data_IF_763756923790
#
_entry.id   IF_763756923790
#
_cell.length_a   1.000
_cell.length_b   1.000
_cell.length_c   1.000
_cell.angle_alpha   90.00
_cell.angle_beta   90.00
_cell.angle_gamma   90.00
#
_symmetry.space_group_name_H-M   'P 1'
#
loop_
_entity.id
_entity.type
_entity.pdbx_description
1 polymer ?
#
# COMPACT_ATOMS: atom_id res chain seq x y z
N UNK A 1 -6.41 -38.64 55.98
CA UNK A 1 -5.46 -38.02 55.51
C UNK A 1 -5.76 -37.85 54.17
N UNK A 2 -5.65 -36.78 52.80
CA UNK A 2 -5.62 -36.68 51.60
C UNK A 2 -6.65 -37.67 50.96
N UNK A 3 -6.81 -36.85 49.89
CA UNK A 3 -6.94 -35.25 48.84
C UNK A 3 -7.93 -34.65 48.27
N UNK A 4 -8.41 -34.05 47.85
CA UNK A 4 -9.01 -33.61 46.76
C UNK A 4 -8.03 -32.84 45.79
N UNK A 5 -8.36 -33.25 44.88
CA UNK A 5 -8.15 -32.14 43.48
C UNK A 5 -9.13 -32.59 42.62
N UNK A 6 -9.72 -31.59 42.24
CA UNK A 6 -10.64 -30.42 41.31
C UNK A 6 -9.87 -30.50 40.34
N UNK A 7 -9.77 -30.71 39.62
CA UNK A 7 -8.57 -29.58 37.89
C UNK A 7 -9.69 -29.05 37.26
N UNK A 8 -9.85 -27.67 37.83
CA UNK A 8 -10.61 -26.52 36.89
C UNK A 8 -9.67 -26.17 36.15
N UNK A 9 -10.01 -26.86 34.82
CA UNK A 9 -9.23 -26.18 33.32
C UNK A 9 -9.86 -25.22 33.38
N UNK A 10 -9.34 -23.57 33.64
CA UNK A 10 -9.67 -22.66 32.60
C UNK A 10 -9.64 -22.39 31.34
N UNK A 11 -10.27 -22.79 30.27
CA UNK A 11 -10.13 -22.17 29.17
C UNK A 11 -10.40 -20.94 29.06
N UNK A 12 -9.26 -20.09 29.30
CA UNK A 12 -9.13 -19.13 28.72
C UNK A 12 -9.73 -18.71 27.28
N UNK A 13 -10.99 -18.82 26.79
CA UNK A 13 -11.19 -18.38 25.47
C UNK A 13 -10.76 -16.69 25.42
N UNK A 14 -9.99 -16.44 25.15
CA UNK A 14 -9.54 -15.26 24.52
C UNK A 14 -10.32 -14.69 23.64
N UNK A 15 -11.11 -13.73 23.28
CA UNK A 15 -11.96 -13.57 21.81
C UNK A 15 -10.28 -13.15 21.01
N UNK A 16 -9.79 -14.71 20.03
CA UNK A 16 -9.38 -14.43 19.14
C UNK A 16 -9.81 -13.25 18.47
N UNK A 17 -9.49 -11.97 18.24
CA UNK A 17 -10.10 -10.91 17.50
C UNK A 17 -9.12 -11.33 16.15
N UNK A 18 -9.83 -12.26 15.59
CA UNK A 18 -9.64 -12.60 13.80
C UNK A 18 -9.30 -11.14 13.45
N UNK A 19 -8.52 -10.04 13.34
CA UNK A 19 -8.27 -9.05 12.46
C UNK A 19 -8.62 -9.69 10.99
N UNK A 20 -9.97 -8.97 10.63
CA UNK A 20 -10.19 -9.37 9.65
C UNK A 20 -9.10 -9.03 8.29
N UNK A 21 -9.25 -10.32 7.88
CA UNK A 21 -8.24 -10.53 6.56
C UNK A 21 -8.38 -9.24 5.75
N UNK A 22 -7.15 -8.41 5.53
CA UNK A 22 -6.85 -7.19 4.88
C UNK A 22 -7.62 -7.53 3.48
N UNK A 23 -8.35 -6.66 2.95
CA UNK A 23 -8.88 -7.21 1.57
C UNK A 23 -7.96 -7.22 0.17
N UNK A 24 -6.32 -6.15 1.33
CA UNK A 24 -5.22 -6.78 -0.16
C UNK A 24 -4.29 -7.62 0.92
N UNK A 25 -3.90 -8.61 0.44
CA UNK A 25 -3.33 -9.41 0.57
C UNK A 25 -1.58 -9.17 -0.36
N UNK A 26 -0.85 -8.47 0.48
CA UNK A 26 0.11 -8.56 0.18
C UNK A 26 1.45 -9.23 -0.50
N UNK A 27 0.46 -10.83 -0.91
CA UNK A 27 1.43 -12.00 -1.87
C UNK A 27 1.72 -11.79 -2.72
N UNK A 28 -0.13 -11.15 -3.87
CA UNK A 28 -0.23 -11.43 -4.99
C UNK A 28 -0.43 -9.62 -5.78
N UNK A 29 0.06 -9.97 -6.87
CA UNK A 29 -0.05 -8.20 -7.74
C UNK A 29 -1.07 -7.82 -7.49
N UNK A 30 -1.92 -6.68 -7.04
CA UNK A 30 -3.22 -5.83 -7.38
C UNK A 30 -3.32 -5.91 -8.84
N UNK A 31 -5.13 -6.30 -8.75
CA UNK A 31 -5.54 -6.48 -10.20
C UNK A 31 -6.60 -5.00 -10.64
N UNK A 32 -6.59 -4.08 -9.40
CA UNK A 32 -6.55 -2.96 -9.04
C UNK A 32 -5.89 -1.90 -9.49
N UNK A 33 -5.24 -0.89 -10.23
CA UNK A 33 -4.30 0.09 -10.38
C UNK A 33 -5.39 1.26 -9.78
N UNK A 34 -6.44 1.82 -9.48
CA UNK A 34 -6.88 3.09 -9.39
C UNK A 34 -6.24 3.85 -8.66
N UNK A 35 -6.06 3.18 -7.05
CA UNK A 35 -5.89 3.64 -5.95
C UNK A 35 -3.95 4.40 -6.08
N UNK A 36 -3.40 3.21 -6.83
CA UNK A 36 -2.14 3.37 -7.10
C UNK A 36 -1.93 4.57 -7.83
N UNK A 37 -2.60 4.75 -9.26
CA UNK A 37 -2.82 6.34 -9.71
C UNK A 37 -2.98 6.92 -8.98
N UNK A 38 -4.16 7.38 -8.02
CA UNK A 38 -4.18 8.58 -7.29
C UNK A 38 -2.95 8.88 -5.90
N UNK A 39 -2.81 7.82 -5.39
CA UNK A 39 -1.44 7.58 -4.38
C UNK A 39 -0.52 8.47 -5.31
N UNK A 40 -0.13 8.22 -6.75
CA UNK A 40 1.31 9.02 -7.19
C UNK A 40 0.67 9.97 -7.63
N UNK A 41 -0.24 10.63 -7.98
CA UNK A 41 -0.57 12.00 -8.33
C UNK A 41 -0.40 12.53 -6.97
N UNK A 42 -1.27 11.95 -5.71
CA UNK A 42 -1.28 13.16 -4.51
C UNK A 42 0.25 13.11 -4.24
N UNK A 43 1.12 11.83 -4.26
CA UNK A 43 2.68 11.96 -4.10
C UNK A 43 3.35 13.55 -4.62
N UNK A 44 2.79 13.56 -5.91
CA UNK A 44 3.64 14.66 -7.08
C UNK A 44 2.99 16.09 -6.67
N UNK A 45 1.50 16.12 -6.23
CA UNK A 45 1.14 17.28 -5.26
C UNK A 45 1.82 17.30 -3.96
N UNK A 46 2.20 16.94 -3.00
CA UNK A 46 2.33 16.75 -1.91
C UNK A 46 4.39 16.90 -2.09
N UNK A 47 4.96 16.22 -3.03
CA UNK A 47 6.28 16.51 -2.83
C UNK A 47 6.72 18.06 -3.77
N UNK A 48 6.06 18.32 -4.84
CA UNK A 48 6.25 19.41 -5.95
C UNK A 48 7.19 18.58 -6.78
N UNK A 49 7.72 17.68 -6.81
CA UNK A 49 8.82 16.99 -7.35
C UNK A 49 9.50 15.71 -6.49
N UNK A 50 9.23 14.38 -7.22
CA UNK A 50 9.59 13.55 -6.52
C UNK A 50 11.13 13.67 -6.76
N UNK A 51 11.73 12.29 -6.16
CA UNK A 51 13.71 11.88 -6.27
C UNK A 51 13.19 11.01 -7.54
N UNK A 52 14.18 11.40 -8.69
CA UNK A 52 13.73 10.39 -10.32
C UNK A 52 13.91 9.35 -10.00
N UNK A 53 15.08 8.54 -9.19
CA UNK A 53 15.01 7.10 -8.82
C UNK A 53 13.98 6.71 -8.41
N UNK A 54 13.47 7.37 -7.52
CA UNK A 54 11.76 6.83 -6.99
C UNK A 54 11.22 6.77 -8.30
N UNK A 55 10.72 7.73 -8.95
CA UNK A 55 9.64 7.90 -10.23
C UNK A 55 10.19 7.14 -11.16
N UNK A 56 11.19 6.53 -11.50
CA UNK A 56 11.29 5.48 -12.72
C UNK A 56 11.40 4.08 -11.89
N UNK A 57 11.76 3.82 -10.59
CA UNK A 57 11.41 2.71 -9.87
C UNK A 57 9.77 2.55 -9.85
N UNK A 58 8.92 3.13 -9.30
CA UNK A 58 7.94 3.50 -9.36
C UNK A 58 7.09 3.18 -11.08
N UNK A 59 7.42 3.99 -12.06
CA UNK A 59 7.04 3.41 -13.23
C UNK A 59 7.26 2.19 -13.65
N UNK A 60 8.64 1.69 -13.20
CA UNK A 60 8.83 0.28 -13.88
C UNK A 60 7.56 -0.66 -13.13
N UNK A 61 7.85 -0.06 -11.72
CA UNK A 61 6.66 -1.00 -10.92
C UNK A 61 5.43 -1.22 -11.49
N UNK A 62 4.61 0.11 -11.88
CA UNK A 62 3.21 0.10 -12.58
C UNK A 62 3.62 -0.64 -14.12
N UNK A 63 4.45 -0.56 -14.39
CA UNK A 63 4.37 -1.37 -15.75
C UNK A 63 4.24 -2.72 -15.47
N UNK A 64 5.35 -3.06 -15.16
CA UNK A 64 4.90 -4.82 -14.79
C UNK A 64 3.42 -4.90 -13.93
N UNK A 65 3.07 -4.47 -13.11
CA UNK A 65 1.85 -5.00 -12.52
C UNK A 65 0.56 -5.05 -14.05
N UNK A 66 0.71 -3.62 -14.96
CA UNK A 66 0.11 -3.42 -16.05
C UNK A 66 0.00 -4.42 -17.18
N UNK A 67 1.15 -5.29 -16.83
CA UNK A 67 1.66 -6.49 -17.88
C UNK A 67 1.06 -7.43 -17.64
N UNK A 68 0.92 -7.51 -16.02
CA UNK A 68 0.09 -9.02 -15.65
C UNK A 68 -1.09 -8.61 -15.56
N UNK A 69 -1.95 -7.91 -15.40
CA UNK A 69 -3.54 -7.53 -15.50
C UNK A 69 -4.00 -6.42 -16.64
N UNK A 70 -4.71 -6.75 -17.40
CA UNK A 70 -5.15 -5.48 -18.21
C UNK A 70 -6.62 -5.19 -17.25
N UNK A 71 -7.08 -5.68 -16.37
CA UNK A 71 -7.92 -5.47 -15.19
C UNK A 71 -7.14 -4.12 -14.50
N UNK A 72 -5.98 -4.15 -14.12
CA UNK A 72 -5.36 -3.31 -13.73
C UNK A 72 -4.65 -1.78 -14.69
N UNK A 73 -4.49 -2.07 -15.56
CA UNK A 73 -4.05 -1.34 -16.66
C UNK A 73 -4.89 0.09 -16.96
N UNK A 74 -6.59 -0.97 -16.87
CA UNK A 74 -7.54 0.03 -17.28
C UNK A 74 -7.92 1.29 -16.13
N UNK A 75 -7.71 0.59 -14.85
CA UNK A 75 -8.14 1.19 -13.48
C UNK A 75 -7.22 2.26 -13.37
N UNK A 76 -6.28 1.84 -13.45
CA UNK A 76 -4.60 2.91 -13.53
C UNK A 76 -4.95 3.65 -14.07
N UNK A 77 -5.07 3.74 -15.31
CA UNK A 77 -5.59 5.08 -16.24
C UNK A 77 -6.23 5.70 -16.09
N UNK A 78 -7.70 5.07 -15.74
CA UNK A 78 -8.67 5.75 -14.58
C UNK A 78 -8.56 6.75 -13.58
N UNK A 79 -7.80 6.18 -12.69
CA UNK A 79 -7.00 6.63 -11.82
C UNK A 79 -6.24 7.72 -11.94
N UNK A 80 -5.19 7.94 -12.88
CA UNK A 80 -4.64 9.03 -13.24
C UNK A 80 -4.94 9.96 -14.50
N UNK A 81 -6.20 9.69 -14.61
CA UNK A 81 -7.41 11.22 -15.02
C UNK A 81 -8.65 11.76 -13.74
N UNK A 82 -7.96 11.17 -12.50
CA UNK A 82 -9.30 11.42 -11.54
C UNK A 82 -9.24 12.68 -11.09
N UNK A 83 -10.03 13.52 -10.66
CA UNK A 83 -10.06 15.25 -10.41
C UNK A 83 -9.91 14.84 -8.80
N UNK A 84 -8.57 14.97 -7.99
CA UNK A 84 -8.37 14.66 -7.08
C UNK A 84 -8.16 15.78 -6.26
N UNK A 85 -9.18 15.95 -5.29
CA UNK A 85 -9.55 16.98 -4.32
C UNK A 85 -8.14 16.84 -3.27
N UNK A 86 -7.35 17.78 -3.94
CA UNK A 86 -6.10 17.80 -3.34
C UNK A 86 -6.02 19.04 -2.54
N UNK A 87 -5.77 19.40 -0.65
CA UNK A 87 -6.02 20.83 -0.49
C UNK A 87 -4.49 20.86 0.11
N UNK A 88 -3.65 21.75 -0.10
CA UNK A 88 -2.45 22.35 0.22
C UNK A 88 -2.38 22.44 1.31
N UNK A 89 -1.44 21.81 2.10
CA UNK A 89 -1.05 21.94 3.69
C UNK A 89 -0.97 23.43 3.89
N UNK A 90 -1.34 23.48 5.59
CA UNK A 90 -1.24 25.31 5.96
C UNK A 90 -0.12 26.10 6.13
N UNK A 91 0.89 25.01 6.07
CA UNK A 91 2.59 24.80 6.66
C UNK A 91 3.63 24.22 6.10
N UNK A 92 4.89 24.64 5.83
CA UNK A 92 5.49 23.99 4.64
C UNK A 92 5.79 22.55 5.73
N UNK A 93 6.40 22.38 7.32
CA UNK A 93 6.33 21.43 7.60
C UNK A 93 5.13 20.07 7.38
N UNK A 94 3.99 20.38 7.96
CA UNK A 94 2.75 19.43 7.06
C UNK A 94 2.98 18.76 5.48
N UNK A 95 3.65 20.41 5.08
CA UNK A 95 3.68 19.60 3.77
C UNK A 95 5.07 18.34 3.03
N UNK A 96 6.05 18.54 3.90
CA UNK A 96 7.01 18.02 3.96
C UNK A 96 6.90 17.12 4.59
N UNK A 97 6.03 16.86 5.63
CA UNK A 97 5.26 15.84 6.15
C UNK A 97 4.59 14.60 4.94
N UNK A 98 3.79 15.68 4.44
CA UNK A 98 2.83 14.72 3.03
C UNK A 98 3.65 14.32 2.81
N UNK A 99 4.83 14.86 1.95
CA UNK A 99 5.86 14.30 0.76
C UNK A 99 6.39 12.98 1.65
N UNK A 100 6.84 13.06 2.63
CA UNK A 100 8.08 11.85 3.00
C UNK A 100 7.00 10.90 3.39
N UNK A 101 5.74 10.92 3.85
CA UNK A 101 4.70 9.75 3.75
C UNK A 101 4.68 9.50 2.41
N UNK A 102 3.92 10.04 1.59
CA UNK A 102 3.63 10.28 0.23
C UNK A 102 4.69 8.92 -0.38
N UNK A 103 6.22 9.31 -0.54
CA UNK A 103 7.41 9.33 -0.72
C UNK A 103 7.52 7.78 -0.22
N UNK A 104 7.13 7.43 1.32
CA UNK A 104 7.74 6.39 1.84
C UNK A 104 6.51 5.14 1.07
N UNK A 105 5.19 5.80 0.52
CA UNK A 105 4.04 4.76 0.41
C UNK A 105 4.55 4.24 -1.19
N UNK A 106 5.67 5.17 -1.67
CA UNK A 106 5.88 4.90 -3.18
C UNK A 106 7.05 4.03 -3.13
N UNK A 107 7.91 3.79 -2.01
CA UNK A 107 9.11 2.88 -2.06
C UNK A 107 8.67 1.53 -1.06
N UNK A 108 7.20 1.75 -0.62
CA UNK A 108 6.96 0.33 -0.21
C UNK A 108 6.08 -0.67 -1.73
N UNK A 109 5.59 0.37 -2.39
CA UNK A 109 5.08 -0.41 -3.85
C UNK A 109 5.81 -1.03 -4.63
N UNK A 110 7.16 0.12 -4.59
CA UNK A 110 8.53 -0.77 -5.32
C UNK A 110 9.31 -1.94 -4.92
N UNK A 111 9.00 -2.00 -3.71
CA UNK A 111 9.04 -3.40 -2.80
C UNK A 111 8.24 -4.08 -3.11
N UNK A 112 7.02 -4.10 -3.37
CA UNK A 112 6.30 -5.23 -3.49
C UNK A 112 6.04 -5.70 -4.94
N UNK A 113 6.47 -4.49 -5.63
CA UNK A 113 6.66 -5.14 -6.96
C UNK A 113 7.80 -5.77 -7.27
N UNK A 114 8.72 -5.74 -6.47
CA UNK A 114 10.01 -6.61 -6.81
C UNK A 114 9.63 -8.07 -6.44
N UNK A 115 8.97 -7.81 -5.37
CA UNK A 115 8.53 -9.24 -4.93
C UNK A 115 7.91 -10.03 -5.58
N UNK A 116 6.59 -9.42 -6.02
CA UNK A 116 5.61 -10.23 -7.02
C UNK A 116 5.96 -10.09 -8.76
N UNK A 117 7.67 -9.52 -8.86
CA UNK A 117 7.82 -9.83 -10.27
C UNK A 117 9.65 -9.88 -10.11
N UNK A 118 9.99 -10.90 -9.80
CA UNK A 118 11.33 -10.98 -9.34
C UNK A 118 12.84 -10.92 -10.70
N UNK A 119 11.84 -11.52 -11.25
CA UNK A 119 12.56 -11.41 -12.71
C UNK A 119 12.31 -10.18 -13.54
N UNK A 120 11.70 -9.17 -13.17
CA UNK A 120 11.25 -8.01 -13.81
C UNK A 120 12.39 -6.66 -13.61
N UNK A 121 12.74 -6.78 -12.54
CA UNK A 121 13.43 -5.63 -12.04
C UNK A 121 15.46 -5.47 -12.86
#
# INVERSE_FOLDING_TARGET
MHGRLYLSALLLAGPALASEPSRYSYDEAPTDGYMYAVRYQQAKLACESLPDDLEADYAKAMRLTKEASPKFERTYAKGLTANIRWRKPATSEDQQQECEQSQHALRVTVNLARQWFPGGW
#
